data_IF_013867196756
#
_entry.id   IF_013867196756
#
_cell.length_a   1.000
_cell.length_b   1.000
_cell.length_c   1.000
_cell.angle_alpha   90.00
_cell.angle_beta   90.00
_cell.angle_gamma   90.00
#
_symmetry.space_group_name_H-M   'P 1'
#
loop_
_entity.id
_entity.type
_entity.pdbx_description
1 polymer ?
#
# COMPACT_ATOMS: atom_id res chain seq x y z
N UNK A 1 14.41 -10.71 -30.07
CA UNK A 1 13.49 -11.13 -29.11
C UNK A 1 12.29 -10.81 -28.57
N UNK A 2 11.43 -11.12 -28.24
CA UNK A 2 10.34 -10.53 -27.93
C UNK A 2 10.42 -9.76 -26.25
N UNK A 3 10.61 -8.75 -26.04
CA UNK A 3 10.08 -7.72 -24.77
C UNK A 3 9.43 -8.07 -23.62
N UNK A 4 9.79 -8.69 -22.68
CA UNK A 4 8.60 -9.44 -22.01
C UNK A 4 7.74 -8.03 -21.17
N UNK A 5 6.57 -8.50 -20.55
CA UNK A 5 5.91 -7.14 -19.59
C UNK A 5 5.41 -6.04 -20.13
N UNK A 6 5.71 -6.02 -21.67
CA UNK A 6 4.70 -4.80 -22.56
C UNK A 6 3.37 -5.22 -22.97
N UNK A 7 2.81 -4.12 -22.90
CA UNK A 7 0.73 -5.06 -23.54
C UNK A 7 0.79 -5.22 -24.74
N UNK A 8 0.41 -5.96 -25.42
CA UNK A 8 0.34 -6.41 -26.43
C UNK A 8 -1.02 -6.41 -27.02
N UNK A 9 -1.74 -5.88 -28.53
CA UNK A 9 -2.85 -5.40 -28.67
C UNK A 9 -3.47 -7.22 -29.14
N UNK A 10 -4.90 -7.19 -28.31
CA UNK A 10 -5.61 -8.62 -28.42
C UNK A 10 -6.21 -8.85 -30.26
N UNK A 11 -6.06 -7.29 -30.36
CA UNK A 11 -7.03 -7.19 -31.98
C UNK A 11 -6.53 -5.79 -32.59
N UNK A 12 -6.63 -5.76 -33.78
CA UNK A 12 -5.35 -4.64 -34.76
C UNK A 12 -6.01 -3.88 -35.01
N UNK A 13 -6.48 -2.69 -35.13
CA UNK A 13 -7.47 -1.68 -35.42
C UNK A 13 -7.42 -0.74 -36.63
N UNK A 14 -7.62 -1.63 -37.56
CA UNK A 14 -7.06 -1.38 -39.24
C UNK A 14 -8.23 0.18 -39.63
N UNK A 15 -8.84 0.65 -38.72
CA UNK A 15 -9.96 1.75 -39.31
C UNK A 15 -9.28 3.10 -39.03
N UNK A 16 -8.15 2.86 -38.27
CA UNK A 16 -7.64 4.64 -38.00
C UNK A 16 -6.78 4.75 -39.72
N UNK A 17 -7.15 4.14 -40.58
CA UNK A 17 -6.45 4.54 -41.88
C UNK A 17 -7.45 5.20 -42.64
N UNK A 18 -7.58 6.18 -43.12
CA UNK A 18 -7.99 7.24 -44.05
C UNK A 18 -8.90 6.25 -45.32
N UNK A 19 -9.96 6.53 -45.18
CA UNK A 19 -11.13 5.76 -46.25
C UNK A 19 -10.20 6.17 -48.00
N UNK A 20 -10.16 5.12 -48.52
CA UNK A 20 -9.72 5.52 -49.79
C UNK A 20 -9.66 6.53 -50.89
N UNK A 21 -11.32 7.12 -50.57
CA UNK A 21 -12.17 8.39 -51.31
C UNK A 21 -11.81 9.49 -51.26
N UNK A 22 -10.52 9.77 -49.76
CA UNK A 22 -10.62 10.95 -49.21
C UNK A 22 -9.11 11.13 -49.36
N UNK A 23 -8.35 10.08 -50.07
CA UNK A 23 -6.56 10.21 -50.22
C UNK A 23 -6.37 11.59 -51.55
N UNK A 24 -7.53 11.68 -52.21
CA UNK A 24 -7.36 12.34 -53.06
C UNK A 24 -6.75 13.79 -53.04
N UNK A 25 -6.22 14.41 -52.34
CA UNK A 25 -5.80 15.60 -51.34
C UNK A 25 -5.15 16.19 -50.13
N UNK A 26 -4.29 14.67 -50.21
CA UNK A 26 -3.74 14.89 -48.78
C UNK A 26 -2.67 15.48 -48.87
N UNK A 27 -1.75 16.21 -47.57
CA UNK A 27 -0.83 17.38 -47.83
C UNK A 27 0.80 15.96 -47.57
N UNK A 28 1.84 16.45 -48.12
CA UNK A 28 2.75 15.42 -48.18
C UNK A 28 2.78 14.87 -46.66
N UNK A 29 2.72 15.74 -45.43
CA UNK A 29 2.78 15.29 -44.21
C UNK A 29 1.56 14.40 -43.77
N UNK A 30 0.20 14.90 -43.96
CA UNK A 30 -0.74 13.54 -44.17
C UNK A 30 -0.42 12.19 -45.09
N UNK A 31 0.34 12.37 -45.94
CA UNK A 31 0.53 11.14 -47.01
C UNK A 31 1.83 10.19 -45.93
N UNK A 32 2.80 11.50 -45.73
CA UNK A 32 3.60 10.50 -44.35
C UNK A 32 3.07 10.05 -43.17
N UNK A 33 2.24 10.72 -43.01
CA UNK A 33 1.88 10.24 -41.36
C UNK A 33 0.84 8.43 -42.33
N UNK A 34 0.15 8.70 -42.84
CA UNK A 34 -0.59 7.60 -43.36
C UNK A 34 0.29 6.18 -43.68
N UNK A 35 1.40 6.37 -44.24
CA UNK A 35 2.60 5.55 -44.82
C UNK A 35 2.63 4.97 -43.25
N UNK A 36 3.11 5.81 -42.30
CA UNK A 36 3.32 5.41 -40.82
C UNK A 36 2.69 4.50 -40.30
N UNK A 37 1.14 5.22 -40.27
CA UNK A 37 0.16 4.21 -40.20
C UNK A 37 -0.05 2.37 -40.66
N UNK A 38 0.32 2.46 -42.11
CA UNK A 38 0.37 1.07 -42.61
C UNK A 38 1.71 0.23 -42.27
N UNK A 39 2.47 0.79 -41.91
CA UNK A 39 3.45 0.16 -41.50
C UNK A 39 3.67 -0.25 -40.14
N UNK A 40 3.08 0.87 -39.29
CA UNK A 40 3.04 0.46 -37.74
C UNK A 40 1.53 -0.68 -37.97
N UNK A 41 1.13 -0.72 -38.77
CA UNK A 41 -0.45 -2.29 -38.95
C UNK A 41 0.33 -3.18 -39.49
N UNK A 42 0.86 -3.07 -40.72
CA UNK A 42 1.69 -4.29 -40.68
C UNK A 42 2.61 -4.56 -39.52
N UNK A 43 3.27 -4.25 -38.92
CA UNK A 43 4.32 -4.77 -37.94
C UNK A 43 3.28 -5.28 -37.05
N UNK A 44 2.35 -4.58 -36.50
CA UNK A 44 1.42 -5.46 -35.33
C UNK A 44 0.95 -6.53 -36.17
N UNK A 45 0.42 -6.58 -37.08
CA UNK A 45 -0.01 -7.88 -37.58
C UNK A 45 0.81 -8.92 -38.03
N UNK A 46 2.07 -8.85 -38.32
CA UNK A 46 3.12 -9.60 -38.20
C UNK A 46 3.69 -10.53 -37.00
N UNK A 47 3.27 -9.42 -36.10
CA UNK A 47 3.61 -9.91 -34.85
C UNK A 47 2.50 -10.87 -34.16
N UNK A 48 1.17 -10.27 -34.76
CA UNK A 48 -0.12 -11.11 -33.88
C UNK A 48 0.07 -12.33 -34.95
N UNK A 49 0.44 -12.91 -36.33
CA UNK A 49 0.73 -14.07 -36.72
C UNK A 49 1.73 -14.91 -35.63
N UNK A 50 2.90 -13.89 -35.67
CA UNK A 50 4.01 -14.96 -34.84
C UNK A 50 4.00 -15.28 -33.78
N UNK A 51 3.07 -14.37 -33.06
CA UNK A 51 3.14 -14.45 -31.27
C UNK A 51 2.19 -14.09 -30.83
N UNK A 52 0.93 -14.97 -31.21
CA UNK A 52 -0.83 -14.81 -31.03
C UNK A 52 -0.80 -14.33 -29.42
N UNK A 53 -1.79 -13.33 -29.19
CA UNK A 53 -1.71 -13.19 -27.23
C UNK A 53 -2.48 -14.78 -26.82
N UNK A 54 -3.54 -14.94 -27.53
CA UNK A 54 -4.76 -15.48 -27.08
C UNK A 54 -4.49 -17.10 -28.14
N UNK A 55 -3.38 -17.57 -27.19
CA UNK A 55 -3.42 -19.45 -28.71
C UNK A 55 -4.09 -20.39 -28.15
N UNK A 56 -4.51 -21.17 -28.96
CA UNK A 56 -5.81 -22.40 -29.51
C UNK A 56 -6.80 -21.75 -28.71
N UNK A 57 -7.51 -20.55 -28.99
CA UNK A 57 -8.84 -20.27 -28.94
C UNK A 57 -9.51 -20.20 -30.30
N UNK A 58 -10.65 -20.43 -30.55
CA UNK A 58 -11.50 -20.35 -32.07
C UNK A 58 -11.33 -18.79 -32.16
N UNK A 59 -11.52 -17.94 -31.35
CA UNK A 59 -11.28 -16.69 -31.49
C UNK A 59 -10.04 -15.99 -32.19
N UNK A 60 -9.08 -16.78 -31.54
CA UNK A 60 -7.33 -16.77 -31.76
C UNK A 60 -6.99 -17.16 -33.32
N UNK A 61 -7.52 -18.07 -33.64
CA UNK A 61 -7.53 -18.53 -34.87
C UNK A 61 -8.10 -17.78 -35.64
N UNK A 62 -9.16 -17.45 -35.66
CA UNK A 62 -9.77 -16.78 -36.76
C UNK A 62 -8.92 -15.11 -36.51
N UNK A 63 -8.33 -14.71 -35.76
CA UNK A 63 -7.58 -13.25 -35.70
C UNK A 63 -6.28 -13.45 -36.55
N UNK A 64 -5.88 -14.74 -36.33
CA UNK A 64 -4.42 -14.73 -37.16
C UNK A 64 -4.80 -15.06 -38.68
N UNK A 65 -5.95 -15.72 -38.67
CA UNK A 65 -6.42 -15.92 -40.31
C UNK A 65 -6.67 -14.27 -41.17
N UNK A 66 -6.68 -13.92 -40.36
CA UNK A 66 -7.33 -11.89 -40.82
C UNK A 66 -6.20 -11.50 -41.08
N UNK A 67 -5.12 -11.80 -39.61
CA UNK A 67 -3.57 -11.20 -39.84
C UNK A 67 -3.06 -11.27 -41.26
N UNK A 68 -3.14 -12.70 -41.26
CA UNK A 68 -2.61 -13.82 -42.41
C UNK A 68 -3.21 -13.60 -44.16
N UNK A 69 -4.07 -12.87 -43.99
CA UNK A 69 -5.27 -12.48 -45.08
C UNK A 69 -4.42 -10.99 -45.76
N UNK A 70 -4.32 -9.52 -44.67
CA UNK A 70 -3.64 -8.68 -45.05
C UNK A 70 -2.34 -8.42 -44.76
N UNK A 71 -1.45 -9.66 -44.69
CA UNK A 71 -0.32 -9.59 -45.14
C UNK A 71 0.29 -10.21 -46.26
N UNK A 72 -1.00 -10.91 -46.88
CA UNK A 72 -0.60 -11.58 -47.95
C UNK A 72 -0.79 -10.66 -49.36
N UNK A 73 -1.82 -9.15 -48.97
CA UNK A 73 -2.07 -7.98 -49.44
C UNK A 73 -0.89 -6.90 -49.32
N UNK A 74 0.21 -6.83 -47.95
CA UNK A 74 0.76 -5.52 -47.47
C UNK A 74 1.78 -6.98 -46.84
N UNK A 75 2.95 -7.39 -47.91
CA UNK A 75 4.34 -8.01 -47.41
C UNK A 75 4.94 -7.65 -45.79
N UNK A 76 5.22 -8.20 -45.26
CA UNK A 76 5.87 -7.13 -44.25
C UNK A 76 7.80 -7.65 -44.92
N UNK A 77 8.31 -6.17 -45.03
CA UNK A 77 9.69 -6.34 -45.51
C UNK A 77 10.50 -6.56 -44.22
N UNK A 78 11.51 -7.19 -44.33
CA UNK A 78 12.74 -7.85 -43.46
C UNK A 78 14.10 -6.90 -44.17
N UNK A 79 14.19 -5.93 -43.06
CA UNK A 79 15.34 -5.13 -43.17
C UNK A 79 16.62 -5.82 -42.63
N UNK A 80 18.13 -5.21 -43.69
CA UNK A 80 19.30 -5.97 -42.99
C UNK A 80 19.55 -4.41 -42.06
N UNK A 81 20.48 -5.30 -40.79
CA UNK A 81 20.61 -4.61 -39.32
C UNK A 81 21.56 -3.44 -40.06
N UNK A 82 22.44 -3.22 -41.15
CA UNK A 82 22.90 -1.64 -41.76
C UNK A 82 22.25 -1.26 -42.27
N UNK A 83 20.98 -1.08 -42.78
CA UNK A 83 20.42 -0.70 -43.47
C UNK A 83 19.41 0.07 -42.30
N UNK A 84 19.11 -0.32 -41.22
CA UNK A 84 18.17 0.26 -39.79
C UNK A 84 19.29 0.83 -39.24
N UNK A 85 20.36 0.74 -39.33
CA UNK A 85 21.29 1.49 -38.59
C UNK A 85 21.81 3.09 -39.54
N UNK A 86 21.84 3.03 -40.67
CA UNK A 86 21.66 3.85 -42.16
C UNK A 86 20.30 4.80 -41.61
N UNK A 87 19.32 4.26 -41.54
CA UNK A 87 18.26 4.98 -41.99
C UNK A 87 18.10 5.84 -40.27
N UNK A 88 18.56 5.34 -39.24
CA UNK A 88 18.84 5.75 -37.90
C UNK A 88 19.64 6.68 -37.90
N UNK A 89 20.63 7.33 -38.30
CA UNK A 89 21.35 8.32 -38.58
C UNK A 89 21.01 9.23 -39.50
N UNK A 90 20.29 8.80 -40.15
CA UNK A 90 19.54 10.05 -41.66
C UNK A 90 18.63 10.68 -40.16
N UNK A 91 17.99 9.61 -39.69
CA UNK A 91 16.57 10.45 -38.63
C UNK A 91 17.43 11.22 -37.68
N UNK A 92 18.30 10.48 -37.17
CA UNK A 92 18.60 11.31 -36.32
C UNK A 92 19.10 12.88 -36.89
N UNK A 93 20.26 12.68 -38.04
CA UNK A 93 20.87 14.48 -38.42
C UNK A 93 19.21 15.04 -38.84
N UNK A 94 18.18 14.60 -39.49
CA UNK A 94 17.11 15.49 -39.82
C UNK A 94 16.28 15.77 -38.45
N UNK A 95 16.44 14.74 -37.53
CA UNK A 95 16.26 15.52 -36.08
C UNK A 95 16.28 17.08 -35.28
N UNK A 96 17.80 16.98 -35.59
CA UNK A 96 18.78 17.94 -35.61
C UNK A 96 18.85 19.37 -36.33
N UNK A 97 17.97 18.83 -37.90
CA UNK A 97 17.89 20.42 -38.40
C UNK A 97 16.16 20.99 -38.25
N UNK A 98 15.58 19.90 -37.37
CA UNK A 98 14.09 19.94 -37.19
C UNK A 98 14.48 20.76 -35.72
N UNK A 99 15.18 20.66 -34.95
CA UNK A 99 15.31 21.15 -33.33
C UNK A 99 16.17 22.66 -33.71
N UNK A 100 17.21 22.65 -34.56
CA UNK A 100 17.65 23.85 -34.80
C UNK A 100 16.43 24.83 -35.39
N UNK A 101 15.61 24.59 -36.86
CA UNK A 101 14.36 25.24 -37.38
C UNK A 101 13.41 25.54 -36.49
N UNK A 102 13.01 24.75 -35.22
CA UNK A 102 11.92 25.11 -34.75
C UNK A 102 12.38 25.97 -33.79
N UNK A 103 13.67 26.52 -32.83
CA UNK A 103 13.77 26.98 -32.40
C UNK A 103 13.70 25.99 -30.39
N UNK A 104 13.38 24.99 -31.07
CA UNK A 104 13.81 23.97 -29.81
C UNK A 104 14.96 23.81 -29.30
N UNK A 105 15.20 23.96 -27.93
CA UNK A 105 16.80 23.67 -27.30
C UNK A 105 16.81 21.90 -26.84
N UNK A 106 17.52 21.05 -25.95
CA UNK A 106 16.86 20.28 -24.96
C UNK A 106 15.42 20.26 -24.82
N UNK A 107 14.31 19.46 -25.43
CA UNK A 107 13.74 19.18 -24.84
C UNK A 107 13.46 18.03 -23.95
N UNK A 108 12.97 18.58 -22.30
CA UNK A 108 12.90 17.55 -21.19
C UNK A 108 11.95 16.51 -21.25
N UNK A 109 12.52 15.47 -20.72
CA UNK A 109 10.98 14.47 -21.01
C UNK A 109 9.80 14.33 -20.43
N UNK A 110 10.02 15.76 -19.33
CA UNK A 110 8.63 16.27 -18.84
C UNK A 110 7.85 17.46 -19.67
N UNK A 111 8.34 18.23 -20.15
CA UNK A 111 8.16 19.15 -20.67
C UNK A 111 7.09 18.10 -22.12
N UNK A 112 8.28 16.85 -22.98
CA UNK A 112 7.32 15.89 -23.61
C UNK A 112 5.53 15.19 -22.95
N UNK A 113 6.30 15.15 -21.29
CA UNK A 113 5.01 13.81 -21.55
C UNK A 113 3.61 14.80 -20.41
N UNK A 114 4.27 16.30 -20.24
CA UNK A 114 2.69 17.10 -20.21
C UNK A 114 2.63 17.77 -21.49
N UNK A 115 2.94 17.87 -22.61
CA UNK A 115 2.60 18.01 -24.04
C UNK A 115 2.00 16.95 -24.67
N UNK A 116 2.64 15.54 -23.92
CA UNK A 116 1.91 14.31 -24.83
C UNK A 116 0.49 14.07 -24.11
N UNK A 117 0.47 14.04 -22.85
CA UNK A 117 -0.84 14.37 -21.66
C UNK A 117 -1.42 14.90 -22.37
N UNK A 118 -1.51 16.14 -22.51
CA UNK A 118 -2.80 17.39 -22.83
C UNK A 118 -3.15 16.79 -24.30
N UNK A 119 -2.06 16.61 -25.10
CA UNK A 119 -2.66 15.73 -26.39
C UNK A 119 -3.32 14.96 -26.67
N UNK A 120 -3.17 14.39 -25.78
CA UNK A 120 -3.71 12.36 -25.72
C UNK A 120 -4.97 12.98 -24.90
N UNK A 121 -5.41 13.94 -23.84
CA UNK A 121 -6.44 14.09 -22.84
C UNK A 121 -7.55 14.71 -23.98
N UNK A 122 -7.23 15.49 -25.54
CA UNK A 122 -8.08 15.79 -26.08
C UNK A 122 -8.61 14.55 -27.49
N UNK A 123 -7.90 13.36 -27.33
CA UNK A 123 -8.65 12.31 -28.33
C UNK A 123 -9.75 11.75 -27.24
N UNK A 124 -10.73 11.85 -28.41
CA UNK A 124 -12.10 11.42 -27.55
C UNK A 124 -12.52 9.83 -29.04
N UNK A 125 -12.96 8.79 -28.63
CA UNK A 125 -13.98 7.87 -29.21
C UNK A 125 -14.79 8.23 -29.62
N UNK A 126 -15.35 8.41 -30.68
CA UNK A 126 -16.85 8.26 -30.81
C UNK A 126 -17.40 6.87 -31.62
N UNK A 127 -19.02 6.90 -30.67
CA UNK A 127 -18.88 5.12 -31.07
C UNK A 127 -19.55 5.16 -32.16
N UNK A 128 -20.49 6.50 -33.02
CA UNK A 128 -21.10 6.05 -34.44
C UNK A 128 -20.12 5.79 -35.29
N UNK A 129 -18.80 6.04 -35.59
CA UNK A 129 -18.31 6.40 -36.46
C UNK A 129 -16.90 5.56 -35.97
N UNK A 130 -16.97 4.73 -34.88
CA UNK A 130 -15.92 3.84 -34.20
C UNK A 130 -14.44 4.52 -34.68
N UNK A 131 -14.26 5.86 -34.38
CA UNK A 131 -12.96 5.97 -34.48
C UNK A 131 -12.61 7.08 -33.44
N UNK A 132 -11.01 6.78 -33.29
CA UNK A 132 -10.64 8.41 -32.27
C UNK A 132 -10.38 9.61 -33.12
N UNK A 133 -11.24 10.76 -32.57
CA UNK A 133 -11.22 11.94 -33.00
C UNK A 133 -10.42 13.03 -32.15
N UNK A 134 -10.19 13.98 -32.72
CA UNK A 134 -9.32 15.36 -31.58
C UNK A 134 -11.29 15.88 -31.24
N UNK A 135 -11.02 16.37 -29.56
CA UNK A 135 -12.37 16.97 -29.17
C UNK A 135 -12.83 18.26 -29.81
N UNK A 136 -11.67 19.35 -30.58
CA UNK A 136 -12.24 20.22 -31.09
C UNK A 136 -13.28 20.02 -32.16
N UNK A 137 -12.96 18.42 -33.03
CA UNK A 137 -13.63 18.50 -34.44
C UNK A 137 -15.33 17.35 -33.92
N UNK A 138 -15.37 17.17 -33.21
CA UNK A 138 -16.48 16.61 -32.20
C UNK A 138 -17.65 17.86 -31.70
N UNK A 139 -18.88 17.51 -32.06
CA UNK A 139 -19.61 18.02 -31.57
C UNK A 139 -20.32 17.97 -30.38
N UNK A 140 -20.65 18.88 -29.70
CA UNK A 140 -21.04 18.43 -28.27
C UNK A 140 -21.60 17.17 -27.91
N UNK A 141 -22.72 17.03 -28.89
CA UNK A 141 -23.01 15.26 -28.88
C UNK A 141 -22.28 14.20 -28.70
N UNK A 142 -21.73 14.36 -29.81
CA UNK A 142 -20.21 13.39 -29.49
C UNK A 142 -19.90 13.33 -28.51
N UNK A 143 -19.04 14.59 -28.13
CA UNK A 143 -18.23 14.39 -26.48
C UNK A 143 -19.27 13.92 -25.45
N UNK A 144 -20.22 14.26 -25.40
CA UNK A 144 -21.11 13.89 -24.37
C UNK A 144 -21.62 11.98 -24.47
N UNK A 145 -21.44 11.53 -25.37
CA UNK A 145 -21.52 10.56 -25.79
C UNK A 145 -20.40 9.79 -25.64
N UNK A 146 -19.21 9.94 -26.10
CA UNK A 146 -17.59 9.45 -25.31
C UNK A 146 -17.63 9.40 -24.07
N UNK A 147 -17.81 10.33 -23.05
CA UNK A 147 -17.34 10.21 -21.78
C UNK A 147 -18.46 9.74 -21.15
N UNK A 148 -19.75 9.44 -21.67
CA UNK A 148 -21.00 8.23 -21.31
C UNK A 148 -20.52 7.04 -21.12
N UNK A 149 -19.86 6.43 -22.60
CA UNK A 149 -19.04 5.54 -22.71
C UNK A 149 -18.11 5.29 -21.98
N UNK A 150 -17.14 6.30 -21.61
CA UNK A 150 -15.81 5.82 -20.75
C UNK A 150 -16.76 5.85 -19.27
N UNK A 151 -17.36 6.38 -18.72
CA UNK A 151 -18.16 6.58 -17.63
C UNK A 151 -18.74 5.23 -17.70
N UNK A 152 -19.36 4.30 -18.76
CA UNK A 152 -19.87 2.89 -18.19
C UNK A 152 -18.50 2.39 -18.36
N UNK A 153 -17.67 2.11 -19.06
CA UNK A 153 -16.56 1.43 -19.10
C UNK A 153 -15.78 1.65 -17.75
N UNK A 154 -16.10 2.28 -17.22
CA UNK A 154 -15.46 2.52 -15.91
C UNK A 154 -16.36 1.79 -14.79
N UNK A 155 -17.47 1.90 -14.89
CA UNK A 155 -18.68 1.08 -13.71
C UNK A 155 -18.49 -0.60 -13.85
N UNK A 156 -17.95 -1.15 -15.51
CA UNK A 156 -18.18 -2.41 -15.80
C UNK A 156 -16.93 -2.92 -15.05
N UNK A 157 -15.67 -1.82 -15.06
CA UNK A 157 -14.47 -2.53 -14.71
C UNK A 157 -14.23 -2.10 -12.89
N UNK A 158 -14.98 -1.25 -12.61
CA UNK A 158 -15.29 -1.15 -11.03
C UNK A 158 -15.75 -2.25 -10.29
N UNK A 159 -16.93 -2.96 -11.33
CA UNK A 159 -17.83 -3.75 -11.06
C UNK A 159 -17.44 -5.13 -10.76
N UNK A 160 -16.19 -5.35 -11.88
CA UNK A 160 -15.34 -6.56 -11.69
C UNK A 160 -14.58 -6.73 -10.76
N UNK A 161 -13.40 -5.67 -10.57
CA UNK A 161 -12.73 -5.69 -9.17
C UNK A 161 -13.02 -5.03 -8.22
N UNK A 162 -14.44 -4.49 -8.00
CA UNK A 162 -14.91 -4.74 -6.16
C UNK A 162 -15.50 -6.56 -6.11
N UNK A 163 -15.86 -7.23 -7.17
CA UNK A 163 -16.10 -8.51 -7.13
C UNK A 163 -15.02 -9.19 -7.06
N UNK A 164 -13.71 -9.08 -7.40
CA UNK A 164 -12.89 -9.66 -7.42
C UNK A 164 -11.77 -9.76 -5.94
N UNK A 165 -11.91 -8.17 -5.29
CA UNK A 165 -11.66 -7.79 -3.99
C UNK A 165 -12.70 -8.41 -2.91
N UNK A 166 -13.66 -8.17 -3.38
CA UNK A 166 -14.66 -9.00 -2.31
C UNK A 166 -14.50 -10.07 -2.14
N UNK A 167 -14.26 -10.95 -3.25
CA UNK A 167 -13.64 -12.99 -3.13
C UNK A 167 -12.17 -13.29 -2.52
N UNK A 168 -11.55 -11.94 -2.79
CA UNK A 168 -9.99 -11.89 -2.08
C UNK A 168 -10.09 -12.00 -0.34
N UNK A 169 -11.24 -10.80 0.10
CA UNK A 169 -11.39 -10.10 1.14
C UNK A 169 -11.95 -11.78 1.70
N UNK A 170 -12.95 -12.10 1.22
CA UNK A 170 -13.50 -13.40 2.30
C UNK A 170 -12.41 -14.84 2.04
N UNK A 171 -11.64 -15.13 1.32
CA UNK A 171 -10.70 -15.39 1.43
C UNK A 171 -9.95 -15.04 2.79
N UNK A 172 -9.40 -14.59 2.65
CA UNK A 172 -8.68 -13.81 3.55
C UNK A 172 -8.85 -13.83 4.96
N UNK A 173 -10.45 -12.93 4.93
CA UNK A 173 -11.30 -13.08 5.97
C UNK A 173 -11.42 -14.93 6.68
N UNK A 174 -11.29 -15.88 5.88
CA UNK A 174 -11.17 -17.16 6.27
C UNK A 174 -9.83 -17.52 6.83
N UNK A 175 -9.10 -17.40 6.15
CA UNK A 175 -7.47 -17.86 6.32
C UNK A 175 -7.16 -16.86 7.78
N UNK A 176 -7.29 -15.72 8.01
CA UNK A 176 -6.68 -15.02 8.98
C UNK A 176 -7.52 -14.19 10.03
N UNK A 177 -8.97 -14.37 10.07
CA UNK A 177 -9.53 -13.60 10.54
C UNK A 177 -9.44 -14.78 12.54
N UNK A 178 -9.25 -16.22 12.34
CA UNK A 178 -9.07 -16.74 13.58
C UNK A 178 -7.12 -16.46 13.93
N UNK A 179 -6.09 -16.41 13.47
CA UNK A 179 -5.43 -15.69 13.08
C UNK A 179 -5.11 -13.96 14.12
N UNK A 180 -6.44 -13.16 13.78
CA UNK A 180 -6.53 -11.68 13.92
C UNK A 180 -6.87 -12.24 15.43
N UNK A 181 -8.35 -12.80 15.73
CA UNK A 181 -8.63 -12.58 16.69
C UNK A 181 -8.09 -13.39 17.87
N UNK A 182 -7.11 -14.42 17.80
CA UNK A 182 -5.89 -14.91 18.90
C UNK A 182 -4.49 -13.78 18.57
N UNK A 183 -4.44 -13.05 17.93
CA UNK A 183 -3.54 -11.61 18.05
C UNK A 183 -4.14 -10.88 19.19
N UNK A 184 -5.38 -10.72 18.69
CA UNK A 184 -6.29 -9.18 19.75
C UNK A 184 -6.66 -9.92 21.24
N UNK A 185 -6.00 -11.22 21.39
CA UNK A 185 -6.54 -12.05 22.67
C UNK A 185 -5.22 -12.09 23.11
N UNK A 186 -4.33 -12.40 22.59
CA UNK A 186 -2.67 -12.48 23.21
C UNK A 186 -2.30 -10.93 23.44
N UNK A 187 -2.52 -9.78 22.67
CA UNK A 187 -2.40 -8.46 23.12
C UNK A 187 -2.76 -7.92 24.17
N UNK A 188 -4.11 -8.24 24.60
CA UNK A 188 -4.94 -8.45 25.65
C UNK A 188 -4.20 -8.79 26.94
N UNK A 189 -3.98 -9.76 27.14
CA UNK A 189 -3.27 -10.35 27.71
C UNK A 189 -1.92 -10.33 28.73
N UNK A 190 -1.41 -9.79 27.23
CA UNK A 190 0.22 -9.24 27.28
C UNK A 190 0.16 -7.89 28.15
N UNK A 191 -0.94 -6.79 28.09
CA UNK A 191 -1.34 -5.43 28.49
C UNK A 191 -1.66 -5.77 30.14
N UNK A 192 -2.92 -6.90 30.49
CA UNK A 192 -3.30 -7.28 31.76
C UNK A 192 -2.29 -7.46 32.53
N UNK A 193 -1.26 -8.48 31.82
CA UNK A 193 0.16 -8.94 33.03
C UNK A 193 0.84 -7.93 33.12
N UNK A 194 1.01 -6.83 32.25
CA UNK A 194 2.00 -5.71 32.42
C UNK A 194 1.66 -5.09 33.44
N UNK A 195 -0.13 -4.45 33.81
CA UNK A 195 -0.43 -4.02 34.63
C UNK A 195 -0.41 -4.94 35.89
N UNK A 196 -0.09 -6.42 35.86
CA UNK A 196 -0.25 -6.75 37.68
C UNK A 196 1.44 -6.60 37.69
N UNK A 197 2.25 -6.91 36.33
CA UNK A 197 3.27 -6.40 37.27
C UNK A 197 4.07 -5.27 37.91
N UNK A 198 3.12 -4.02 36.84
CA UNK A 198 3.56 -2.54 37.69
C UNK A 198 2.81 -2.54 39.37
N UNK A 199 1.89 -3.28 39.67
CA UNK A 199 1.25 -3.22 40.34
C UNK A 199 2.16 -3.97 41.55
N UNK A 200 2.49 -5.30 41.37
CA UNK A 200 3.48 -6.07 42.07
C UNK A 200 4.70 -5.50 42.31
N UNK A 201 5.62 -4.54 41.84
CA UNK A 201 6.84 -3.89 41.68
C UNK A 201 6.30 -2.84 42.49
N UNK A 202 5.02 -2.43 42.62
CA UNK A 202 4.51 -1.32 43.93
C UNK A 202 4.37 -1.79 45.07
N UNK A 203 3.68 -2.66 45.08
CA UNK A 203 3.77 -3.47 46.40
C UNK A 203 4.95 -4.04 47.01
N UNK A 204 5.54 -4.45 46.10
CA UNK A 204 6.84 -4.96 46.44
C UNK A 204 7.78 -3.82 46.93
N UNK A 205 8.06 -2.25 46.66
CA UNK A 205 8.54 -1.37 47.20
C UNK A 205 8.10 -1.23 48.16
N UNK A 206 6.58 -0.67 48.58
CA UNK A 206 5.87 -0.47 49.56
C UNK A 206 6.30 -1.65 50.54
N UNK A 207 6.21 -2.62 50.36
CA UNK A 207 6.73 -3.75 51.39
C UNK A 207 7.91 -3.64 52.10
N UNK A 208 8.66 -3.59 51.21
CA UNK A 208 10.23 -3.28 51.75
C UNK A 208 10.52 -2.21 52.55
N UNK A 209 9.62 -0.69 52.04
CA UNK A 209 10.07 0.49 53.04
C UNK A 209 8.64 0.10 54.68
N UNK A 210 7.58 -0.75 54.06
CA UNK A 210 7.41 -0.54 55.54
C UNK A 210 8.00 -1.87 56.95
N UNK A 211 8.66 -2.56 56.08
CA UNK A 211 9.75 -3.71 56.34
C UNK A 211 10.85 -3.15 57.38
N UNK A 212 11.49 -2.14 56.68
CA UNK A 212 12.43 -1.22 57.16
C UNK A 212 12.06 -0.13 58.69
N UNK A 213 10.84 -0.07 58.56
CA UNK A 213 10.20 0.92 59.01
C UNK A 213 9.40 0.22 60.58
N UNK A 214 8.95 -1.16 60.42
CA UNK A 214 9.03 -2.09 61.08
C UNK A 214 10.02 -2.39 61.96
N UNK A 215 11.30 -3.07 61.38
CA UNK A 215 12.12 -3.46 62.17
C UNK A 215 12.78 -2.48 63.09
N UNK A 216 12.37 -0.99 63.28
CA UNK A 216 13.29 0.27 63.74
C UNK A 216 12.05 0.65 64.65
N UNK A 217 10.41 0.49 64.29
CA UNK A 217 9.25 0.44 65.38
C UNK A 217 9.21 -0.92 66.79
N UNK A 218 9.41 -2.10 66.13
CA UNK A 218 9.79 -3.15 67.12
C UNK A 218 10.84 -2.60 68.10
N UNK A 219 11.96 -2.41 67.74
CA UNK A 219 13.37 -1.92 68.79
C UNK A 219 12.50 -1.13 69.66
N UNK A 220 11.83 0.11 69.22
CA UNK A 220 11.47 0.77 70.07
C UNK A 220 10.67 0.58 71.24
N UNK A 221 9.71 0.05 70.96
CA UNK A 221 8.64 -0.63 71.54
C UNK A 221 9.04 -1.59 71.97
N UNK A 222 9.61 -2.50 71.87
CA UNK A 222 10.60 -3.85 73.02
C UNK A 222 11.48 -2.85 74.12
N UNK A 223 11.64 -1.76 73.95
CA UNK A 223 12.55 -1.14 74.91
C UNK A 223 11.41 -0.35 75.56
N UNK A 224 10.60 0.46 75.20
CA UNK A 224 9.67 1.12 76.00
C UNK A 224 9.15 0.59 77.43
N UNK A 225 8.42 -1.03 76.44
CA UNK A 225 7.93 -2.01 77.38
C UNK A 225 8.98 -2.53 78.17
N UNK A 226 10.55 -2.87 78.21
CA UNK A 226 10.56 -3.49 79.28
C UNK A 226 11.19 -1.86 80.52
N UNK A 227 11.35 -0.76 79.79
CA UNK A 227 11.24 -0.07 81.07
C UNK A 227 10.46 0.18 81.87
N UNK A 228 9.05 -0.09 81.27
CA UNK A 228 8.19 -0.02 82.23
C UNK A 228 7.93 -1.21 82.81
N UNK A 229 8.19 -2.34 82.25
CA UNK A 229 8.19 -3.44 82.96
C UNK A 229 9.36 -3.26 84.21
N UNK A 230 10.53 -2.49 84.19
CA UNK A 230 11.49 -2.28 85.23
C UNK A 230 11.15 -1.11 86.27
N UNK A 231 10.24 -0.50 85.90
CA UNK A 231 9.62 0.81 86.71
C UNK A 231 8.83 -0.22 87.88
N UNK A 232 7.80 -0.86 87.00
CA UNK A 232 6.63 -1.57 87.41
C UNK A 232 7.22 -2.69 89.01
N UNK A 233 8.56 -3.79 88.68
CA UNK A 233 9.50 -4.35 89.23
C UNK A 233 9.77 -3.45 90.68
N UNK A 234 10.49 -2.40 90.03
CA UNK A 234 11.29 -1.32 91.45
C UNK A 234 9.96 -1.24 92.39
N UNK A 235 8.76 -0.53 91.89
CA UNK A 235 7.74 -0.60 92.51
C UNK A 235 7.17 -1.31 93.40
N UNK A 236 7.15 -2.52 92.81
CA UNK A 236 6.90 -3.75 93.66
C UNK A 236 7.87 -4.09 94.74
N UNK A 237 8.72 -4.22 94.61
CA UNK A 237 10.14 -4.43 95.52
C UNK A 237 9.79 -3.14 96.50
N UNK A 238 9.61 -2.23 96.08
CA UNK A 238 9.78 -0.93 96.83
C UNK A 238 8.14 -1.38 98.17
N UNK A 239 7.02 -1.67 97.95
CA UNK A 239 6.21 -1.87 98.31
C UNK A 239 6.11 -3.37 99.00
N UNK A 240 6.64 -4.52 98.73
CA UNK A 240 7.14 -5.51 99.30
C UNK A 240 7.93 -5.41 100.29
N UNK A 241 8.76 -4.92 100.89
CA UNK A 241 9.76 -4.06 101.47
C UNK A 241 8.97 -3.18 102.81
N UNK A 242 8.39 -2.54 102.42
CA UNK A 242 7.13 -1.55 102.88
C UNK A 242 6.39 -2.15 103.97
N UNK A 243 5.72 -3.64 103.45
CA UNK A 243 4.69 -4.45 104.16
C UNK A 243 5.93 -5.21 105.04
N UNK A 244 6.95 -5.17 104.76
CA UNK A 244 7.67 -6.37 105.60
C UNK A 244 7.64 -5.08 107.02
N UNK A 245 8.26 -4.34 106.37
CA UNK A 245 9.01 -3.22 107.66
C UNK A 245 7.45 -3.30 108.77
N UNK A 246 6.20 -2.66 107.73
CA UNK A 246 5.04 -3.04 108.80
C UNK A 246 4.29 -4.18 109.17
N UNK A 247 4.42 -4.75 109.14
CA UNK A 247 4.67 -6.62 109.20
C UNK A 247 5.21 -6.80 110.87
N UNK A 248 6.59 -5.91 110.95
CA UNK A 248 7.53 -6.02 112.05
C UNK A 248 7.61 -5.29 112.77
N UNK A 249 7.06 -4.43 112.62
CA UNK A 249 6.34 -3.09 113.46
C UNK A 249 5.06 -3.32 113.96
N UNK A 250 3.94 -4.20 113.24
CA UNK A 250 2.94 -4.81 113.99
C UNK A 250 3.65 -5.70 114.85
N UNK A 251 3.68 -6.95 114.60
CA UNK A 251 4.65 -7.91 115.50
C UNK A 251 4.94 -7.35 116.58
N UNK A 252 6.13 -6.21 116.37
CA UNK A 252 6.76 -5.68 117.77
C UNK A 252 6.01 -5.39 118.69
N UNK A 253 4.27 -4.74 118.25
CA UNK A 253 3.28 -4.14 119.06
C UNK A 253 2.57 -5.50 119.68
N UNK A 254 2.50 -6.29 119.20
CA UNK A 254 1.81 -7.24 119.79
C UNK A 254 2.45 -8.02 120.30
N UNK A 255 3.92 -7.93 120.63
CA UNK A 255 4.88 -8.93 121.71
C UNK A 255 4.84 -7.75 122.75
N UNK A 256 4.97 -6.27 122.24
CA UNK A 256 5.24 -6.05 123.46
C UNK A 256 3.23 -5.10 124.51
N UNK A 257 2.57 -5.95 124.44
CA UNK A 257 1.21 -6.21 125.13
C UNK A 257 0.91 -7.36 125.81
#
# INVERSE_FOLDING_TARGET
VIQRGLPRPTEVNVNILRPGDISSGLTEQQVAEELIKREMITMMQYDAVQNPTVPNSKKGNALISSAQSYLDQHPYLDFQQDELKEAKELIASEMDVVKKGMAHGELSLEAYSTVWEECYSQILFIENQKKFTRANLASKKEKIEAMERKLEENRVHMTGEAKRAAKMERKLKILTGGYQTRAQVLNKQLQDLQEQVEQAQLELSTFKFLEAQEEVAIHRRVTALTEDVNRQVERERSLQNKYAELQEQLHSHVQGV
#
